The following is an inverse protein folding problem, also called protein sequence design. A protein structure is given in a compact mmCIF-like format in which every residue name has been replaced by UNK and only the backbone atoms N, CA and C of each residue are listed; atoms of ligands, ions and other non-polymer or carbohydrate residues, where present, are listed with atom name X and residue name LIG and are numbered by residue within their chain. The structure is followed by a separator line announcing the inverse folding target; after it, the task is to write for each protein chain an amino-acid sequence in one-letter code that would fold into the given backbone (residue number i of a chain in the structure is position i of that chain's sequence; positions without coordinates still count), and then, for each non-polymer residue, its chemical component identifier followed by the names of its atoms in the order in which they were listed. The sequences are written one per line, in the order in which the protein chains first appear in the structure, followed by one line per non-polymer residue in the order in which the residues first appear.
data_IF_708399939642
#
_entry.id   IF_708399939642
#
_cell.length_a   1.000
_cell.length_b   1.000
_cell.length_c   1.000
_cell.angle_alpha   90.00
_cell.angle_beta   90.00
_cell.angle_gamma   90.00
#
_symmetry.space_group_name_H-M   'P 1'
#
loop_
_entity.id
_entity.type
_entity.pdbx_description
1 polymer ?
#
# COMPACT_ATOMS: atom_id res chain seq x y z
N UNK A 1 -0.93 -12.97 -25.03
CA UNK A 1 -1.03 -12.16 -24.44
C UNK A 1 -1.07 -12.35 -23.28
N UNK A 2 -0.60 -11.74 -22.66
CA UNK A 2 0.28 -11.39 -21.26
C UNK A 2 -1.18 -11.27 -20.43
N UNK A 3 -1.06 -12.06 -19.00
CA UNK A 3 -2.10 -12.48 -18.47
C UNK A 3 -1.38 -11.80 -17.05
N UNK A 4 -2.39 -11.12 -15.92
CA UNK A 4 -1.94 -10.46 -14.76
C UNK A 4 -3.34 -10.55 -13.71
N UNK A 5 -3.34 -11.16 -12.98
CA UNK A 5 -3.91 -10.91 -11.33
C UNK A 5 -3.99 -10.10 -10.09
N UNK A 6 -5.23 -9.70 -9.36
CA UNK A 6 -5.30 -9.40 -8.14
C UNK A 6 -5.55 -10.76 -7.48
N UNK A 7 -5.22 -10.92 -6.19
CA UNK A 7 -5.08 -12.56 -5.61
C UNK A 7 -5.69 -11.89 -4.13
N UNK A 8 -6.36 -12.51 -3.42
CA UNK A 8 -7.27 -12.06 -1.86
C UNK A 8 -8.01 -12.90 -1.47
N UNK A 9 -8.64 -12.66 -0.15
CA UNK A 9 -9.46 -13.77 -0.18
C UNK A 9 -10.82 -13.10 -0.52
N UNK A 10 -11.28 -11.60 -0.30
CA UNK A 10 -11.90 -11.11 -0.75
C UNK A 10 -11.76 -10.08 -1.85
N UNK A 11 -12.34 -10.00 -2.77
CA UNK A 11 -11.93 -8.71 -3.87
C UNK A 11 -12.96 -7.39 -3.87
N UNK A 12 -14.15 -7.85 -3.95
CA UNK A 12 -15.38 -6.56 -3.83
C UNK A 12 -15.07 -6.00 -5.00
N UNK A 13 -14.98 -4.30 -4.81
CA UNK A 13 -15.09 -3.71 -5.71
C UNK A 13 -13.48 -2.82 -5.82
N UNK A 14 -12.55 -3.70 -6.35
CA UNK A 14 -11.58 -3.71 -6.60
C UNK A 14 -11.65 -2.65 -7.76
N UNK A 15 -11.11 -1.50 -7.71
CA UNK A 15 -10.57 -0.52 -8.85
C UNK A 15 -8.83 -0.94 -9.86
N UNK A 16 -8.37 -2.09 -8.88
CA UNK A 16 -7.54 -2.87 -9.62
C UNK A 16 -7.20 -2.79 -11.22
N UNK A 17 -8.07 -3.64 -11.62
CA UNK A 17 -8.41 -3.96 -12.98
C UNK A 17 -8.67 -2.70 -14.00
N UNK A 18 -9.34 -2.02 -14.07
CA UNK A 18 -9.43 -0.63 -14.94
C UNK A 18 -7.50 0.18 -14.32
N UNK A 19 -7.33 0.23 -13.20
CA UNK A 19 -6.38 0.84 -13.06
C UNK A 19 -5.37 0.64 -14.17
N UNK A 20 -4.80 -0.79 -13.67
CA UNK A 20 -3.78 -1.80 -14.49
C UNK A 20 -4.34 -1.71 -16.35
N UNK A 21 -5.37 -1.96 -16.70
CA UNK A 21 -5.92 -1.73 -18.05
C UNK A 21 -5.59 0.08 -18.89
N UNK A 22 -5.42 0.54 -17.96
CA UNK A 22 -5.49 1.89 -18.50
C UNK A 22 -3.86 2.50 -18.13
N UNK A 23 -2.79 1.95 -17.36
CA UNK A 23 -1.82 1.56 -17.63
C UNK A 23 -1.12 0.94 -18.36
N UNK A 24 -1.31 0.07 -18.53
CA UNK A 24 -1.12 -1.05 -20.05
C UNK A 24 -1.43 -0.47 -21.61
N UNK A 25 -2.26 0.20 -21.34
CA UNK A 25 -3.10 1.42 -22.78
C UNK A 25 -1.66 2.29 -22.77
N UNK A 26 -1.28 2.93 -21.79
CA UNK A 26 -0.09 4.28 -22.05
C UNK A 26 1.14 3.63 -21.93
N UNK A 27 1.17 2.53 -21.88
CA UNK A 27 2.15 1.72 -21.86
C UNK A 27 2.76 1.07 -23.41
N UNK A 28 1.46 0.96 -24.09
CA UNK A 28 1.61 0.75 -25.64
C UNK A 28 1.18 -0.76 -25.55
N UNK A 29 1.05 -1.75 -24.52
CA UNK A 29 1.18 -3.42 -24.16
C UNK A 29 0.08 -3.79 -24.20
N UNK A 30 -0.39 -4.36 -24.75
CA UNK A 30 -1.74 -5.23 -24.35
C UNK A 30 -1.62 -6.62 -23.29
N UNK A 31 -2.65 -6.74 -22.65
CA UNK A 31 -2.50 -7.95 -21.60
C UNK A 31 -4.08 -8.34 -21.01
N UNK A 32 -4.19 -9.09 -20.40
CA UNK A 32 -5.29 -8.87 -19.29
C UNK A 32 -4.95 -8.84 -18.04
N UNK A 33 -5.82 -8.37 -16.91
CA UNK A 33 -5.75 -8.35 -15.55
C UNK A 33 -7.20 -8.74 -14.79
N UNK A 34 -7.09 -9.43 -14.06
CA UNK A 34 -8.53 -10.42 -13.23
C UNK A 34 -8.29 -10.32 -11.48
N UNK A 35 -9.63 -10.74 -11.28
CA UNK A 35 -9.35 -10.75 -9.91
C UNK A 35 -9.83 -12.07 -9.74
N UNK A 36 -9.02 -12.74 -8.90
CA UNK A 36 -9.17 -14.15 -8.05
C UNK A 36 -9.26 -14.27 -6.72
N UNK A 37 -9.96 -14.67 -6.52
CA UNK A 37 -10.17 -14.50 -5.00
C UNK A 37 -10.14 -15.75 -4.49
N UNK A 38 -9.30 -16.39 -3.42
CA UNK A 38 -8.52 -17.67 -2.83
C UNK A 38 -8.95 -17.70 -1.65
N UNK A 39 -9.00 -19.38 -1.28
CA UNK A 39 -9.06 -19.67 0.10
C UNK A 39 -7.56 -19.67 0.70
N UNK A 40 -7.47 -19.64 1.88
CA UNK A 40 -5.85 -19.56 2.49
C UNK A 40 -4.90 -20.91 2.34
N UNK A 41 -5.90 -21.84 1.34
CA UNK A 41 -5.40 -23.55 1.02
C UNK A 41 -4.71 -23.37 -0.51
N UNK A 42 -4.93 -22.42 -1.00
CA UNK A 42 -4.95 -22.50 -2.11
C UNK A 42 -4.08 -21.46 -2.90
N UNK A 43 -3.26 -20.88 -1.85
CA UNK A 43 -2.49 -19.75 -2.25
C UNK A 43 -0.98 -20.80 -3.09
N UNK A 44 -0.74 -21.68 -2.66
CA UNK A 44 0.69 -22.76 -2.48
C UNK A 44 -0.09 -22.99 -4.44
N UNK A 45 -1.27 -22.76 -5.04
CA UNK A 45 -1.36 -23.11 -6.49
C UNK A 45 -0.78 -22.22 -7.03
N UNK A 46 -0.72 -20.68 -6.47
CA UNK A 46 -0.35 -19.70 -7.53
C UNK A 46 0.82 -19.78 -7.94
N UNK A 47 1.76 -20.62 -7.06
CA UNK A 47 3.46 -20.21 -7.65
C UNK A 47 3.13 -21.65 -9.09
N UNK A 48 2.33 -22.47 -9.10
CA UNK A 48 2.10 -23.16 -10.51
C UNK A 48 2.07 -22.71 -11.39
N UNK A 49 0.44 -22.16 -11.08
CA UNK A 49 -0.06 -21.14 -12.03
C UNK A 49 0.79 -20.14 -12.75
N UNK A 50 2.20 -19.62 -12.44
CA UNK A 50 3.24 -18.64 -12.54
C UNK A 50 4.39 -19.31 -13.17
N UNK A 51 4.77 -20.58 -12.51
CA UNK A 51 5.61 -20.88 -13.22
C UNK A 51 5.22 -22.19 -14.68
N UNK A 52 3.66 -22.50 -14.94
CA UNK A 52 3.25 -22.84 -15.77
C UNK A 52 2.62 -21.59 -17.15
N UNK A 53 3.23 -20.83 -16.83
CA UNK A 53 2.81 -19.74 -17.82
C UNK A 53 1.30 -19.15 -17.87
N UNK A 54 0.56 -19.74 -16.82
CA UNK A 54 -1.17 -19.55 -17.21
C UNK A 54 -1.54 -17.69 -16.81
N UNK A 55 -0.57 -17.71 -15.50
CA UNK A 55 -0.27 -16.04 -15.13
C UNK A 55 1.18 -15.35 -15.72
N UNK A 56 1.72 -14.43 -16.33
CA UNK A 56 2.77 -14.03 -16.37
C UNK A 56 3.10 -13.03 -15.23
N UNK A 57 1.85 -12.45 -14.06
CA UNK A 57 2.47 -11.86 -13.22
C UNK A 57 0.77 -11.46 -12.02
N UNK A 58 1.46 -11.65 -10.56
CA UNK A 58 0.14 -11.12 -9.75
C UNK A 58 0.68 -10.22 -8.70
N UNK A 59 -0.62 -9.21 -8.32
CA UNK A 59 -0.36 -8.54 -7.03
C UNK A 59 -1.48 -9.20 -6.14
N UNK A 60 -0.87 -9.34 -4.91
CA UNK A 60 -1.22 -9.73 -3.63
C UNK A 60 -1.85 -8.69 -2.71
N UNK A 61 -2.59 -9.04 -2.09
CA UNK A 61 -3.63 -8.43 -1.25
C UNK A 61 -4.06 -9.14 0.10
N UNK A 62 -4.59 -8.40 1.14
CA UNK A 62 -5.27 -9.06 2.17
C UNK A 62 -5.62 -10.57 1.86
N UNK A 63 -5.53 -11.41 2.68
CA UNK A 63 -4.73 -11.27 4.15
C UNK A 63 -3.60 -11.73 3.71
N UNK A 64 -3.16 -12.17 2.06
CA UNK A 64 -1.82 -13.18 2.05
C UNK A 64 -0.24 -12.21 1.84
N UNK A 65 0.10 -10.88 2.36
CA UNK A 65 1.08 -10.04 1.04
C UNK A 65 2.69 -10.70 2.19
N UNK A 66 2.40 -11.56 3.79
CA UNK A 66 3.15 -12.00 4.40
C UNK A 66 3.42 -13.45 4.14
N UNK A 67 1.84 -14.25 3.84
CA UNK A 67 2.45 -15.89 3.26
C UNK A 67 2.58 -16.34 2.06
N UNK A 68 2.37 -15.28 1.11
CA UNK A 68 2.30 -15.58 -0.29
C UNK A 68 4.23 -15.61 -0.39
N UNK A 69 5.08 -15.39 1.04
CA UNK A 69 6.88 -15.32 0.71
C UNK A 69 7.14 -16.64 0.91
N UNK A 70 6.56 -17.30 1.84
CA UNK A 70 6.45 -19.43 1.52
C UNK A 70 6.41 -19.83 0.53
N UNK A 71 5.50 -19.13 -0.71
CA UNK A 71 5.60 -19.84 -2.21
C UNK A 71 6.41 -19.24 -3.45
N UNK A 72 7.91 -18.30 -2.67
CA UNK A 72 8.13 -17.65 -3.64
C UNK A 72 9.95 -18.27 -3.66
N UNK A 73 10.85 -18.40 -4.64
CA UNK A 73 12.00 -18.62 -4.55
C UNK A 73 13.07 -17.76 -3.88
N UNK A 74 12.61 -15.96 -4.23
CA UNK A 74 13.34 -15.07 -3.30
C UNK A 74 12.23 -13.68 -3.20
N UNK A 75 12.85 -12.85 -2.34
CA UNK A 75 12.09 -11.56 -2.63
C UNK A 75 13.11 -10.44 -2.73
N UNK A 76 12.97 -9.17 -3.04
CA UNK A 76 13.43 -8.45 -2.79
C UNK A 76 14.23 -7.55 -1.82
N UNK A 77 15.46 -7.02 -1.35
CA UNK A 77 15.48 -6.51 -0.20
C UNK A 77 14.79 -5.55 0.29
N UNK A 78 13.89 -4.61 -0.58
CA UNK A 78 13.10 -3.73 0.30
C UNK A 78 12.19 -5.21 0.55
N UNK A 79 11.66 -5.24 -0.43
CA UNK A 79 10.39 -6.40 0.09
C UNK A 79 10.51 -7.46 1.70
N UNK A 80 12.03 -7.99 1.79
CA UNK A 80 12.15 -8.42 2.98
C UNK A 80 12.52 -7.33 3.60
N UNK A 81 12.44 -6.64 4.21
CA UNK A 81 12.80 -5.12 4.87
C UNK A 81 11.70 -5.06 5.33
N UNK A 82 10.13 -4.96 4.32
CA UNK A 82 9.37 -5.00 4.93
C UNK A 82 8.62 -6.13 5.24
N UNK A 83 8.96 -7.12 4.78
CA UNK A 83 8.45 -8.34 5.74
C UNK A 83 7.25 -8.31 4.97
N UNK A 84 6.81 -8.50 3.63
CA UNK A 84 5.46 -8.17 3.03
C UNK A 84 5.55 -8.22 1.38
N UNK A 85 5.22 -9.18 0.51
CA UNK A 85 4.87 -9.27 -0.61
C UNK A 85 3.77 -8.69 -1.23
N UNK A 86 3.34 -8.16 -2.15
CA UNK A 86 2.14 -7.32 -2.71
C UNK A 86 2.38 -7.60 -4.27
N UNK A 87 3.48 -7.97 -5.20
CA UNK A 87 3.83 -7.69 -6.29
C UNK A 87 4.38 -9.81 -7.21
N UNK A 88 4.33 -10.04 -7.56
CA UNK A 88 5.44 -11.35 -7.81
C UNK A 88 5.41 -11.58 -9.41
N UNK A 89 6.46 -11.83 -9.96
CA UNK A 89 6.72 -12.47 -10.97
C UNK A 89 7.71 -13.60 -11.77
N UNK A 90 7.94 -14.62 -12.44
CA UNK A 90 8.68 -15.29 -12.89
C UNK A 90 9.92 -14.16 -13.49
N UNK A 91 11.17 -14.60 -12.65
CA UNK A 91 12.29 -14.22 -12.99
C UNK A 91 13.18 -15.02 -13.34
N UNK A 92 13.68 -15.40 -15.04
CA UNK A 92 14.93 -16.76 -14.99
C UNK A 92 14.38 -17.51 -14.51
N UNK A 93 13.00 -18.06 -14.31
CA UNK A 93 12.51 -19.15 -13.88
C UNK A 93 12.49 -19.22 -12.23
N UNK A 94 12.87 -18.30 -11.35
CA UNK A 94 12.30 -17.67 -10.40
C UNK A 94 11.47 -16.83 -9.89
N UNK A 95 10.61 -17.37 -9.22
CA UNK A 95 9.06 -16.44 -8.52
C UNK A 95 9.78 -15.49 -7.74
N UNK A 96 9.78 -13.98 -8.10
CA UNK A 96 10.54 -13.16 -7.65
C UNK A 96 9.13 -12.28 -6.36
N UNK A 97 9.36 -11.83 -5.47
CA UNK A 97 8.88 -11.15 -4.59
C UNK A 97 8.99 -9.47 -4.70
N UNK A 98 8.22 -8.95 -4.86
CA UNK A 98 8.26 -6.96 -5.07
C UNK A 98 7.26 -6.43 -3.76
N UNK A 99 7.42 -5.33 -3.14
CA UNK A 99 6.46 -4.77 -2.80
C UNK A 99 5.87 -3.15 -2.92
N UNK A 100 5.37 -2.91 -4.19
CA UNK A 100 5.47 -1.81 -5.11
C UNK A 100 4.43 -0.85 -4.22
N UNK A 101 3.99 -1.21 -2.95
CA UNK A 101 3.16 -0.12 -1.87
C UNK A 101 4.10 0.39 -1.27
N UNK A 102 5.80 0.20 -1.17
CA UNK A 102 6.69 1.31 -0.96
C UNK A 102 6.68 2.40 -1.89
N UNK A 103 6.69 2.01 -3.15
CA UNK A 103 6.88 3.49 -4.67
C UNK A 103 5.67 3.96 -4.55
N UNK A 104 4.19 3.17 -3.94
CA UNK A 104 3.45 3.94 -4.38
C UNK A 104 3.06 5.00 -3.00
N UNK A 105 3.39 4.51 -1.77
CA UNK A 105 3.51 5.48 -0.72
C UNK A 105 4.69 6.77 -1.23
N UNK A 106 5.72 6.24 -1.51
CA UNK A 106 6.99 7.46 -1.19
C UNK A 106 7.01 8.17 -3.03
N UNK A 107 5.61 7.78 -4.01
CA UNK A 107 4.90 8.58 -4.76
C UNK A 107 4.30 9.79 -4.11
N UNK A 108 3.48 9.38 -2.69
CA UNK A 108 2.22 10.50 -1.87
C UNK A 108 3.30 11.40 -1.50
N UNK A 109 4.11 10.86 -1.19
CA UNK A 109 5.04 12.15 -0.11
C UNK A 109 6.17 13.09 -1.14
N UNK A 110 5.93 12.16 -2.39
CA UNK A 110 7.23 13.27 -2.93
C UNK A 110 6.12 14.68 -4.15
N UNK A 111 5.18 14.06 -4.20
CA UNK A 111 3.94 15.12 -4.26
C UNK A 111 3.11 15.94 -3.53
N UNK A 112 3.58 15.91 -1.82
CA UNK A 112 3.04 16.48 -0.65
C UNK A 112 4.87 17.50 -0.56
N UNK A 113 5.99 16.85 -1.35
CA UNK A 113 7.21 17.82 -0.94
C UNK A 113 7.06 18.14 0.45
N UNK A 114 7.59 16.97 1.49
CA UNK A 114 7.66 17.47 2.91
C UNK A 114 8.71 16.53 3.09
N UNK A 115 9.82 18.03 3.86
CA UNK A 115 10.73 17.01 4.51
C UNK A 115 10.36 16.24 5.98
N UNK A 116 10.19 14.81 5.42
CA UNK A 116 10.71 14.35 7.23
C UNK A 116 12.02 13.66 7.68
N UNK A 117 13.15 14.23 7.44
CA UNK A 117 14.05 13.87 8.00
C UNK A 117 14.48 14.43 9.48
N UNK A 118 14.50 13.34 10.48
CA UNK A 118 14.46 13.85 12.19
C UNK A 118 13.12 14.22 12.61
N UNK A 119 12.31 14.18 11.57
CA UNK A 119 10.69 14.63 12.01
C UNK A 119 9.91 13.60 12.39
N UNK A 120 8.97 13.93 13.76
CA UNK A 120 7.93 12.95 14.11
C UNK A 120 7.10 12.60 13.43
N UNK A 121 7.29 11.07 12.64
CA UNK A 121 5.59 10.53 11.77
C UNK A 121 5.16 9.57 12.72
N UNK A 122 3.68 9.74 12.13
CA UNK A 122 2.61 8.57 13.25
C UNK A 122 2.14 8.11 12.39
N UNK A 123 2.04 6.62 12.10
CA UNK A 123 1.37 5.75 11.57
C UNK A 123 -0.08 4.80 12.55
N UNK A 124 -0.77 5.00 12.21
CA UNK A 124 -2.07 4.23 12.85
C UNK A 124 -2.36 3.25 12.11
N UNK A 125 -2.06 1.76 12.98
CA UNK A 125 -2.73 0.67 12.87
C UNK A 125 -1.09 0.07 11.89
N UNK A 126 -1.68 -1.06 12.27
CA UNK A 126 -0.13 -2.32 11.64
C UNK A 126 0.14 -3.34 11.15
N UNK A 127 -1.09 -3.46 9.61
CA UNK A 127 -1.48 -4.03 8.62
C UNK A 127 -0.38 -4.13 7.76
N UNK A 128 -1.29 -4.89 6.54
CA UNK A 128 0.37 -5.23 5.72
C UNK A 128 0.42 -4.21 5.02
N UNK A 129 -0.32 -2.79 5.26
CA UNK A 129 0.62 -1.80 4.00
C UNK A 129 1.22 -0.26 5.07
N UNK A 130 0.88 -0.42 6.33
CA UNK A 130 1.15 0.26 7.55
C UNK A 130 2.96 -0.36 7.55
N UNK A 131 3.23 -1.72 7.34
CA UNK A 131 4.81 -2.53 6.80
C UNK A 131 5.73 -1.35 6.03
N UNK A 132 5.04 -0.96 4.68
CA UNK A 132 5.28 -0.37 3.56
C UNK A 132 5.27 0.92 4.03
N UNK A 133 4.52 1.75 4.30
CA UNK A 133 4.13 3.07 5.02
C UNK A 133 5.89 3.20 6.22
N UNK A 134 6.02 2.56 7.56
CA UNK A 134 7.09 2.61 8.40
C UNK A 134 8.23 2.68 7.04
N UNK A 135 8.52 1.68 6.12
CA UNK A 135 9.85 1.43 5.64
C UNK A 135 10.05 2.66 4.90
N UNK A 136 8.94 3.67 4.45
CA UNK A 136 9.47 4.62 3.24
C UNK A 136 9.73 5.92 4.16
N UNK A 137 8.97 5.80 5.57
CA UNK A 137 9.36 6.63 6.52
C UNK A 137 10.11 6.81 7.21
N UNK A 138 11.01 5.66 7.36
CA UNK A 138 12.37 5.38 8.13
C UNK A 138 13.39 5.66 6.92
N UNK A 139 13.51 5.33 5.79
CA UNK A 139 13.99 5.50 5.20
C UNK A 139 14.35 6.97 4.70
N UNK A 140 13.27 7.54 4.73
CA UNK A 140 13.43 9.12 4.40
C UNK A 140 13.85 9.84 5.62
N UNK A 141 14.39 9.29 6.93
CA UNK A 141 15.21 9.39 8.33
C UNK A 141 13.79 10.22 8.71
N UNK A 142 12.73 9.38 9.45
CA UNK A 142 11.51 10.51 9.72
C UNK A 142 11.91 9.18 11.41
N UNK A 143 11.72 9.93 12.41
CA UNK A 143 11.10 9.54 13.66
C UNK A 143 9.81 8.87 13.59
N UNK A 144 9.99 6.95 13.33
CA UNK A 144 8.31 6.78 13.45
C UNK A 144 8.06 6.19 14.70
N UNK A 145 6.55 6.85 14.88
CA UNK A 145 5.98 5.86 16.10
C UNK A 145 4.78 5.35 15.44
N UNK A 146 4.74 3.66 15.63
CA UNK A 146 3.33 2.88 15.14
C UNK A 146 2.82 2.78 16.10
N UNK A 147 1.05 3.07 15.56
CA UNK A 147 0.27 2.98 16.82
C UNK A 147 -1.06 1.87 16.92
N UNK A 148 -0.74 1.04 17.94
CA UNK A 148 -1.87 0.19 18.07
C UNK A 148 -2.86 -0.07 19.22
N UNK A 149 -3.76 -0.41 18.96
CA UNK A 149 -5.06 -0.66 20.53
C UNK A 149 -3.63 -1.81 21.14
N UNK A 150 -2.85 -3.30 20.61
CA UNK A 150 -2.16 -3.99 21.10
C UNK A 150 -0.88 -3.65 20.52
N UNK A 151 0.08 -3.05 21.04
CA UNK A 151 1.49 -2.43 21.05
C UNK A 151 2.18 -3.98 20.91
N UNK A 152 2.15 -4.93 22.18
CA UNK A 152 2.88 -5.93 22.18
C UNK A 152 2.54 -7.52 20.99
N UNK A 153 1.25 -6.96 20.87
CA UNK A 153 1.74 -8.02 19.25
C UNK A 153 1.80 -7.68 17.87
N UNK A 154 1.85 -6.52 17.91
CA UNK A 154 2.77 -5.43 16.96
C UNK A 154 4.66 -5.57 16.93
N UNK A 155 5.15 -5.46 18.43
CA UNK A 155 6.44 -5.95 18.41
C UNK A 155 6.91 -7.03 17.90
N UNK A 156 6.08 -8.27 18.13
CA UNK A 156 6.64 -9.37 17.51
C UNK A 156 6.58 -9.22 15.98
N UNK A 157 5.50 -9.12 15.49
CA UNK A 157 5.32 -9.28 14.06
C UNK A 157 5.62 -7.53 13.29
N UNK A 158 6.61 -6.84 13.83
CA UNK A 158 7.36 -5.74 13.43
C UNK A 158 8.70 -5.52 14.01
N UNK A 159 9.16 -6.62 14.40
CA UNK A 159 10.60 -6.74 14.95
C UNK A 159 11.98 -6.43 14.11
N UNK A 160 11.67 -7.10 12.92
CA UNK A 160 12.66 -6.91 11.81
C UNK A 160 13.16 -5.03 11.64
N UNK A 161 12.18 -4.27 12.13
CA UNK A 161 12.04 -2.95 11.95
C UNK A 161 12.58 -1.98 13.19
N UNK A 162 13.99 -1.40 12.68
CA UNK A 162 14.83 -0.97 13.60
C UNK A 162 14.55 0.39 14.10
N UNK A 163 15.00 0.61 15.39
CA UNK A 163 14.31 1.87 15.60
C UNK A 163 13.04 2.78 15.89
N UNK A 164 11.53 1.33 15.38
CA UNK A 164 10.97 1.73 15.58
C UNK A 164 10.06 1.78 16.82
N UNK A 165 9.31 2.93 16.97
CA UNK A 165 8.73 3.23 18.13
C UNK A 165 7.11 2.76 18.59
N UNK A 166 6.81 1.49 19.15
CA UNK A 166 5.36 0.80 18.89
C UNK A 166 4.83 1.26 20.32
N UNK A 167 3.50 2.19 20.00
CA UNK A 167 3.09 2.94 21.55
C UNK A 167 1.76 2.66 21.29
N UNK A 168 0.60 3.28 22.30
CA UNK A 168 -0.41 2.84 22.51
C UNK A 168 -1.05 3.86 22.25
N UNK A 169 -2.62 4.34 21.61
CA UNK A 169 -3.42 5.38 21.83
C UNK A 169 -4.12 6.49 22.84
N UNK A 170 -3.05 5.96 23.84
CA UNK A 170 -3.10 6.93 25.05
C UNK A 170 -1.73 7.54 24.92
N UNK A 171 -0.80 6.69 24.83
CA UNK A 171 0.78 7.49 24.51
C UNK A 171 0.87 8.47 23.20
N UNK A 172 0.06 7.86 22.10
CA UNK A 172 0.07 9.04 21.41
C UNK A 172 -0.48 10.39 21.13
N UNK A 173 -1.50 10.68 22.61
CA UNK A 173 -1.51 11.95 23.29
C UNK A 173 -0.31 13.16 23.14
N UNK A 174 0.80 12.12 23.49
CA UNK A 174 1.60 13.37 23.99
C UNK A 174 2.62 13.50 22.86
N UNK A 175 2.55 12.72 21.50
CA UNK A 175 3.34 13.02 20.24
C UNK A 175 2.98 14.34 19.40
N UNK A 176 3.96 14.83 19.41
CA UNK A 176 3.55 15.89 17.89
C UNK A 176 4.27 15.83 16.95
N UNK A 177 4.34 16.77 15.90
CA UNK A 177 5.09 15.93 14.45
C UNK A 177 4.66 16.37 13.42
N UNK A 178 5.16 16.05 12.16
CA UNK A 178 5.14 16.59 10.68
C UNK A 178 4.28 15.96 10.40
N UNK A 179 3.84 14.74 10.19
CA UNK A 179 3.00 13.71 9.42
C UNK A 179 2.13 12.73 10.39
N UNK A 180 0.89 12.23 10.33
CA UNK A 180 0.06 11.63 10.67
C UNK A 180 -0.72 10.46 9.62
N UNK A 181 -0.81 9.27 9.79
CA UNK A 181 -0.71 8.33 8.54
C UNK A 181 -1.80 7.08 9.20
N UNK A 182 -3.02 7.63 8.60
CA UNK A 182 -3.82 6.53 8.92
C UNK A 182 -3.70 5.37 7.89
N UNK A 183 -2.97 4.28 8.75
CA UNK A 183 -3.39 2.96 7.58
C UNK A 183 -4.37 2.01 7.80
N UNK A 184 -5.46 1.99 9.01
CA UNK A 184 -6.47 1.57 9.73
C UNK A 184 -7.88 1.58 8.56
N UNK A 185 -8.69 0.56 8.53
CA UNK A 185 -9.74 0.99 7.21
C UNK A 185 -10.75 1.83 8.28
N UNK A 186 -11.00 2.32 9.50
CA UNK A 186 -11.27 3.20 10.01
C UNK A 186 -12.33 4.64 9.23
N UNK A 187 -13.13 4.77 8.70
CA UNK A 187 -13.62 5.90 8.29
C UNK A 187 -14.01 5.44 6.47
N UNK A 188 -13.79 4.21 6.17
CA UNK A 188 -13.94 3.57 4.99
C UNK A 188 -15.57 3.16 4.62
N UNK A 189 -16.22 3.69 3.57
CA UNK A 189 -17.09 2.95 2.70
C UNK A 189 -17.33 1.85 2.91
N UNK A 190 -18.80 1.05 4.07
CA UNK A 190 -20.19 2.46 4.09
C UNK A 190 -19.47 3.47 6.03
N UNK A 191 -18.99 2.34 6.63
CA UNK A 191 -18.70 3.68 8.03
C UNK A 191 -18.23 4.89 7.86
N UNK A 192 -18.70 5.43 7.01
CA UNK A 192 -17.69 7.05 6.60
C UNK A 192 -17.75 7.88 8.27
N UNK A 193 -18.58 8.14 8.82
CA UNK A 193 -19.14 8.82 10.29
C UNK A 193 -18.03 8.70 10.98
N UNK A 194 -16.87 8.40 11.24
CA UNK A 194 -16.04 7.67 12.43
C UNK A 194 -14.50 8.06 11.84
N UNK A 195 -14.04 8.51 12.95
CA UNK A 195 -12.52 8.55 12.69
C UNK A 195 -12.04 7.75 14.01
N UNK A 196 -10.36 7.44 13.51
CA UNK A 196 -9.28 6.76 14.38
C UNK A 196 -9.04 7.29 15.67
N UNK A 197 -8.84 8.39 15.54
CA UNK A 197 -8.94 9.56 16.75
C UNK A 197 -9.91 10.67 16.71
N UNK A 198 -9.52 11.24 17.91
CA UNK A 198 -9.79 12.78 18.00
C UNK A 198 -9.11 13.61 17.62
N UNK A 199 -9.50 15.04 16.97
CA UNK A 199 -9.71 15.97 15.88
C UNK A 199 -8.45 16.44 16.85
N UNK A 200 -8.33 16.69 18.04
CA UNK A 200 -7.39 17.87 19.12
C UNK A 200 -5.80 16.56 18.61
N UNK A 201 -5.82 15.68 18.44
CA UNK A 201 -4.61 14.64 18.07
C UNK A 201 -4.13 15.16 17.14
N UNK A 202 -5.48 14.89 15.81
CA UNK A 202 -4.80 15.20 14.53
C UNK A 202 -4.08 16.52 14.65
N UNK A 203 -4.72 17.25 14.87
CA UNK A 203 -4.06 18.93 14.62
C UNK A 203 -3.27 18.97 15.66
N UNK A 204 -2.31 18.35 15.91
CA UNK A 204 -0.64 18.53 16.44
C UNK A 204 0.25 17.57 15.11
N UNK A 205 -0.31 18.01 13.83
CA UNK A 205 0.56 17.09 12.93
C UNK A 205 0.37 18.04 11.68
N UNK A 206 1.24 18.83 11.08
CA UNK A 206 1.32 19.45 10.04
C UNK A 206 0.67 18.94 8.44
N UNK A 207 0.89 17.36 8.66
CA UNK A 207 0.46 16.76 7.70
C UNK A 207 -0.14 15.72 7.80
N UNK A 208 -1.47 15.35 7.25
CA UNK A 208 -2.17 13.78 6.85
C UNK A 208 -2.28 12.93 5.86
N UNK A 209 -2.14 11.68 5.88
CA UNK A 209 -2.20 10.93 4.86
C UNK A 209 -3.54 10.09 5.32
N UNK A 210 -4.40 9.91 4.52
CA UNK A 210 -5.24 8.55 4.82
C UNK A 210 -5.25 8.15 3.70
N UNK A 211 -4.64 6.27 3.78
CA UNK A 211 -4.67 5.24 3.25
C UNK A 211 -5.85 4.86 1.99
N UNK A 212 -7.21 5.31 2.89
CA UNK A 212 -8.45 5.40 2.05
C UNK A 212 -8.85 6.30 0.87
N UNK A 213 -9.67 5.43 0.01
CA UNK A 213 -9.69 6.27 -0.96
C UNK A 213 -11.24 6.54 -1.95
N UNK A 214 -11.91 6.09 -0.70
CA UNK A 214 -13.63 5.78 -0.92
C UNK A 214 -13.49 5.90 0.70
N UNK A 215 -14.37 7.18 1.17
CA UNK A 215 -15.04 8.07 0.66
C UNK A 215 -13.52 8.91 -0.02
N UNK A 216 -13.67 9.75 -1.02
CA UNK A 216 -12.64 10.76 -1.30
C UNK A 216 -11.56 11.66 -0.28
N UNK A 217 -12.63 12.16 0.67
CA UNK A 217 -12.36 12.91 1.98
C UNK A 217 -13.09 11.95 3.13
N UNK A 218 -12.44 11.20 3.96
CA UNK A 218 -12.87 10.55 5.09
C UNK A 218 -13.18 11.83 6.52
N UNK A 219 -13.52 11.36 7.86
CA UNK A 219 -13.03 12.13 8.51
C UNK A 219 -11.80 12.87 9.15
N UNK A 220 -11.04 11.96 9.08
CA UNK A 220 -9.81 11.96 9.30
C UNK A 220 -9.22 13.12 8.50
N UNK A 221 -9.09 12.89 7.21
CA UNK A 221 -8.69 14.51 6.08
C UNK A 221 -9.70 15.59 6.61
N UNK A 222 -10.67 15.86 7.07
CA UNK A 222 -11.62 16.95 7.21
C UNK A 222 -11.32 17.83 8.19
N UNK A 223 -9.87 16.75 9.04
CA UNK A 223 -9.38 17.26 10.60
C UNK A 223 -8.06 17.89 10.28
N UNK A 224 -8.07 16.93 9.08
CA UNK A 224 -5.94 17.67 8.97
C UNK A 224 -6.28 19.11 8.40
N UNK A 225 -4.59 19.90 8.41
CA UNK A 225 -4.74 21.08 7.94
C UNK A 225 -4.27 20.94 6.62
N UNK A 226 -3.12 19.89 6.31
CA UNK A 226 -3.17 19.33 4.95
C UNK A 226 -3.21 18.03 4.82
N UNK A 227 -3.89 17.75 4.09
CA UNK A 227 -3.68 15.70 3.51
C UNK A 227 -4.33 15.51 2.16
N UNK A 228 -4.13 14.24 2.20
CA UNK A 228 -4.39 13.49 0.62
C UNK A 228 -4.66 12.31 1.42
N UNK A 229 -5.53 11.99 0.16
CA UNK A 229 -5.90 10.24 0.25
C UNK A 229 -5.32 9.22 -0.32
N UNK A 230 -5.61 8.20 0.11
CA UNK A 230 -4.59 6.77 -0.94
C UNK A 230 -4.61 6.66 -2.08
N UNK A 231 -5.05 7.54 -3.03
CA UNK A 231 -5.67 7.40 -4.59
C UNK A 231 -4.10 7.40 -5.12
N UNK A 232 -3.41 8.36 -4.72
CA UNK A 232 -1.44 8.43 -5.39
C UNK A 232 -1.09 7.24 -4.77
N UNK A 233 -1.07 6.68 -3.72
CA UNK A 233 -0.43 5.22 -3.42
C UNK A 233 -1.27 3.90 -4.13
N UNK A 234 -2.48 4.19 -4.39
CA UNK A 234 -3.41 2.99 -5.17
C UNK A 234 -3.00 3.01 -6.56
N UNK A 235 -2.53 4.28 -7.32
CA UNK A 235 -1.99 4.11 -8.44
C UNK A 235 -0.69 4.06 -8.66
N UNK A 236 0.38 4.70 -7.93
CA UNK A 236 1.40 4.63 -7.88
C UNK A 236 2.34 2.61 -7.53
N UNK A 237 0.81 1.84 -6.82
CA UNK A 237 1.57 0.83 -6.48
C UNK A 237 1.67 -0.25 -8.23
N UNK A 238 0.14 0.23 -8.45
CA UNK A 238 -0.44 -0.38 -9.88
C UNK A 238 0.92 0.16 -11.08
N UNK A 239 1.16 1.34 -11.10
CA UNK A 239 2.29 1.43 -12.14
C UNK A 239 3.47 0.93 -12.34
N UNK A 240 3.94 1.14 -10.66
CA UNK A 240 5.18 0.33 -10.58
C UNK A 240 4.91 -1.12 -10.94
N UNK A 241 3.63 -2.09 -10.32
CA UNK A 241 3.88 -3.21 -10.93
C UNK A 241 3.77 -3.64 -12.59
N UNK A 242 3.12 -2.64 -12.97
CA UNK A 242 2.98 -2.93 -14.87
C UNK A 242 4.95 -2.57 -15.40
N UNK A 243 5.36 -1.59 -14.60
CA UNK A 243 6.65 -1.42 -15.01
C UNK A 243 7.57 -2.45 -15.20
N UNK A 244 7.37 -3.42 -14.23
CA UNK A 244 7.81 -4.59 -13.18
C UNK A 244 8.11 -5.75 -14.39
N UNK A 245 6.33 -5.71 -15.01
CA UNK A 245 5.77 -7.02 -15.48
C UNK A 245 6.30 -6.87 -17.17
N UNK A 246 6.12 -5.54 -17.41
CA UNK A 246 6.67 -5.23 -18.58
C UNK A 246 8.23 -4.81 -19.13
N UNK A 247 8.99 -4.40 -18.04
CA UNK A 247 10.31 -4.15 -18.39
C UNK A 247 10.20 -2.89 -19.06
N UNK A 248 9.28 -1.73 -18.36
CA UNK A 248 9.02 -0.63 -19.40
C UNK A 248 8.56 0.56 -18.26
N UNK A 249 9.33 2.11 -18.82
CA UNK A 249 8.68 3.10 -17.78
C UNK A 249 7.80 3.85 -18.53
N UNK A 250 6.76 4.70 -17.17
CA UNK A 250 5.66 4.81 -17.69
C UNK A 250 6.50 6.70 -17.72
N UNK A 251 5.79 7.33 -18.65
CA UNK A 251 6.40 8.78 -18.74
C UNK A 251 4.85 9.80 -18.42
N UNK A 252 3.81 9.01 -18.08
CA UNK A 252 2.81 10.14 -18.05
C UNK A 252 1.68 9.58 -16.76
N UNK A 253 2.50 9.44 -15.21
CA UNK A 253 1.42 8.84 -14.34
C UNK A 253 0.52 9.94 -13.68
N UNK A 254 0.93 11.33 -14.11
CA UNK A 254 -0.66 11.93 -14.11
C UNK A 254 -1.75 11.82 -14.89
N UNK A 255 -1.24 11.33 -16.29
CA UNK A 255 -2.71 10.85 -17.11
C UNK A 255 -3.55 9.84 -16.79
N UNK A 256 -3.06 8.56 -15.70
CA UNK A 256 -3.22 8.01 -15.34
C UNK A 256 -3.87 7.92 -14.14
N UNK A 257 -3.29 8.64 -13.04
CA UNK A 257 -4.04 9.07 -12.04
C UNK A 257 -5.20 10.15 -11.84
N UNK A 258 -5.27 11.39 -13.16
CA UNK A 258 -6.55 11.83 -13.33
C UNK A 258 -7.43 10.99 -14.15
N UNK A 259 -7.31 9.87 -14.71
CA UNK A 259 -8.00 8.99 -15.45
C UNK A 259 -8.57 8.45 -14.22
N UNK A 260 -7.97 7.65 -13.33
CA UNK A 260 -8.38 6.78 -12.43
C UNK A 260 -9.17 7.48 -11.28
N UNK A 261 -8.89 8.84 -11.39
CA UNK A 261 -9.53 10.25 -9.85
C UNK A 261 -10.76 10.17 -10.26
N UNK A 262 -11.12 10.56 -12.05
CA UNK A 262 -12.81 10.56 -12.63
C UNK A 262 -13.14 8.60 -12.66
N UNK A 263 -12.64 7.79 -12.43
CA UNK A 263 -13.63 6.64 -12.71
C UNK A 263 -13.46 6.83 -10.84
N UNK A 264 -13.13 6.88 -10.23
CA UNK A 264 -13.52 6.40 -8.56
C UNK A 264 -14.54 7.52 -8.21
N UNK A 265 -14.39 8.94 -8.55
CA UNK A 265 -15.21 9.78 -7.90
C UNK A 265 -16.23 10.43 -8.79
N UNK A 266 -16.41 10.44 -10.10
CA UNK A 266 -17.65 10.49 -11.06
C UNK A 266 -18.44 9.06 -11.00
N UNK A 267 -19.54 10.01 -9.96
CA UNK A 267 -20.84 9.00 -10.02
C UNK A 267 -21.39 9.91 -10.24
#
# INVERSE_FOLDING_TARGET
MKKFALIGEKLGHSYSPEIHKATMKKLGVEGEYSLLELAPHQLGEVAHRLRSGELDGINVTIPYKVDIIKCLDRITLEAEAIGAVNTVILEEEELVGYNTDYWGFKYTLDRMKIDLKGKNCVVLGGGGSARAVVKVLQDLGGKVFLVSRSPEKLKESFSGFSGLNIISYRELEDIEGELIVNTTPVGMYPNTDVCVIEEYIIRKFSHGIDLIYNPKETLFLKRTSTGVNGLYMLVGQAVRAQELWWKKKLTSFEDIFKETEDLVYRK
#
